data_IF_458685752065
#
_entry.id   IF_458685752065
#
_cell.length_a   1.000
_cell.length_b   1.000
_cell.length_c   1.000
_cell.angle_alpha   90.00
_cell.angle_beta   90.00
_cell.angle_gamma   90.00
#
_symmetry.space_group_name_H-M   'P 1'
#
loop_
_entity.id
_entity.type
_entity.pdbx_description
1 polymer ?
#
# COMPACT_ATOMS: atom_id res chain seq x y z
N UNK A 1 6.72 1.42 -13.56
CA UNK A 1 6.30 0.56 -13.87
C UNK A 1 7.79 -0.33 -14.33
N UNK A 2 7.85 -1.50 -14.01
CA UNK A 2 8.84 -2.10 -15.19
C UNK A 2 7.95 -2.86 -16.17
N UNK A 3 8.37 -3.10 -17.17
CA UNK A 3 7.31 -3.85 -18.06
C UNK A 3 6.68 -5.11 -17.97
N UNK A 4 7.36 -5.64 -17.04
CA UNK A 4 6.70 -7.13 -16.61
C UNK A 4 5.59 -6.90 -15.78
N UNK A 5 5.70 -5.64 -14.54
CA UNK A 5 4.35 -5.05 -13.62
C UNK A 5 3.07 -4.65 -14.75
N UNK A 6 3.62 -3.60 -15.51
CA UNK A 6 2.89 -3.11 -16.54
C UNK A 6 2.07 -4.20 -17.13
N UNK A 7 2.19 -5.43 -17.12
CA UNK A 7 1.96 -6.54 -18.19
C UNK A 7 1.28 -7.73 -17.10
N UNK A 8 1.63 -7.84 -15.93
CA UNK A 8 0.84 -8.63 -14.86
C UNK A 8 -0.11 -7.68 -14.17
N UNK A 9 -0.04 -6.16 -14.23
CA UNK A 9 -0.89 -5.39 -13.88
C UNK A 9 -2.61 -6.12 -15.15
N UNK A 10 -2.47 -6.24 -16.30
CA UNK A 10 -3.39 -6.18 -17.38
C UNK A 10 -3.90 -7.57 -16.77
N UNK A 11 -3.50 -8.89 -16.86
CA UNK A 11 -4.43 -9.95 -15.80
C UNK A 11 -5.12 -9.87 -14.84
N UNK A 12 -4.36 -8.97 -14.06
CA UNK A 12 -5.39 -8.93 -12.61
C UNK A 12 -6.33 -7.88 -12.46
N UNK A 13 -5.91 -6.99 -13.53
CA UNK A 13 -6.84 -5.91 -13.46
C UNK A 13 -8.35 -6.02 -13.34
N UNK A 14 -9.00 -6.90 -14.22
CA UNK A 14 -10.39 -7.48 -14.42
C UNK A 14 -10.75 -8.03 -13.11
N UNK A 15 -9.87 -9.18 -12.09
CA UNK A 15 -9.91 -9.12 -11.07
C UNK A 15 -10.37 -8.53 -9.79
N UNK A 16 -9.70 -7.29 -9.78
CA UNK A 16 -8.99 -6.31 -8.94
C UNK A 16 -10.48 -5.00 -9.39
N UNK A 17 -11.04 -5.19 -10.43
CA UNK A 17 -11.93 -4.34 -10.62
C UNK A 17 -13.58 -5.28 -10.04
N UNK A 18 -13.31 -5.99 -10.45
CA UNK A 18 -14.70 -7.13 -9.83
C UNK A 18 -14.09 -7.12 -8.28
N UNK A 19 -13.21 -7.10 -7.44
CA UNK A 19 -13.33 -7.36 -6.56
C UNK A 19 -13.35 -5.89 -5.77
N UNK A 20 -13.13 -5.20 -6.20
CA UNK A 20 -13.76 -3.58 -5.85
C UNK A 20 -15.56 -3.21 -5.76
N UNK A 21 -16.01 -3.72 -7.23
CA UNK A 21 -17.13 -3.13 -7.48
C UNK A 21 -18.15 -4.47 -5.95
N UNK A 22 -17.50 -5.65 -5.59
CA UNK A 22 -18.06 -6.23 -4.86
C UNK A 22 -18.01 -5.82 -3.39
N UNK A 23 -16.80 -5.32 -2.71
CA UNK A 23 -17.00 -4.77 -1.77
C UNK A 23 -17.61 -3.18 -1.88
N UNK A 24 -17.63 -2.51 -2.59
CA UNK A 24 -18.35 -1.84 -2.90
C UNK A 24 -20.15 -1.93 -2.90
N UNK A 25 -21.11 -2.70 -3.24
CA UNK A 25 -21.60 -3.61 -3.61
C UNK A 25 -22.49 -3.79 -2.34
N UNK A 26 -21.27 -4.12 -1.53
CA UNK A 26 -21.94 -5.53 -0.12
C UNK A 26 -21.37 -4.29 0.89
N UNK A 27 -21.06 -3.28 0.87
CA UNK A 27 -20.69 -2.50 1.84
C UNK A 27 -19.35 -3.15 2.48
N UNK A 28 -18.23 -3.77 1.76
CA UNK A 28 -17.31 -4.87 2.44
C UNK A 28 -16.01 -3.16 2.72
N UNK A 29 -15.49 -3.14 4.26
CA UNK A 29 -14.53 -2.68 4.15
C UNK A 29 -13.31 -3.21 3.44
N UNK A 30 -12.17 -2.47 2.86
CA UNK A 30 -10.63 -3.04 2.08
C UNK A 30 -9.84 -1.90 2.32
N UNK A 31 -8.63 -2.26 2.71
CA UNK A 31 -7.82 -1.92 3.12
C UNK A 31 -7.01 -1.43 1.07
N UNK A 32 -6.94 -2.40 0.17
CA UNK A 32 -6.58 -2.03 -0.85
C UNK A 32 -6.46 -0.55 -1.17
N UNK A 33 -5.48 -0.20 -1.54
CA UNK A 33 -4.91 1.53 -2.46
C UNK A 33 -5.91 1.14 -3.55
N UNK A 34 -6.47 2.41 -4.17
CA UNK A 34 -7.26 2.33 -5.37
C UNK A 34 -6.39 2.70 -6.72
N UNK A 35 -6.54 1.48 -7.70
CA UNK A 35 -5.19 2.10 -8.68
C UNK A 35 -6.78 2.76 -9.46
N UNK A 36 -6.10 3.93 -10.04
CA UNK A 36 -6.89 5.16 -10.64
C UNK A 36 -6.50 4.75 -11.80
N UNK A 37 -5.86 4.74 -12.66
CA UNK A 37 -5.34 4.39 -13.80
C UNK A 37 -3.45 3.87 -14.19
N UNK A 38 -3.73 3.22 -15.67
CA UNK A 38 -2.10 3.06 -15.52
C UNK A 38 -1.97 3.67 -17.01
N UNK A 39 -0.50 4.54 -17.20
CA UNK A 39 -0.25 5.47 -18.36
C UNK A 39 0.85 4.82 -18.91
N UNK A 40 0.77 4.94 -20.62
CA UNK A 40 2.34 4.62 -20.81
C UNK A 40 2.44 5.86 -21.81
N UNK A 41 3.81 6.73 -21.28
CA UNK A 41 4.14 7.97 -21.67
C UNK A 41 5.58 7.70 -22.58
N UNK A 42 5.24 8.24 -23.65
CA UNK A 42 6.16 8.44 -24.84
C UNK A 42 6.85 9.67 -25.32
N UNK A 43 8.14 9.78 -25.41
CA UNK A 43 8.26 11.33 -26.22
C UNK A 43 9.91 11.09 -26.73
N UNK A 44 9.67 12.04 -27.78
CA UNK A 44 11.36 12.13 -28.23
C UNK A 44 11.61 13.77 -28.48
N UNK A 45 12.95 13.79 -28.01
CA UNK A 45 13.30 14.69 -27.30
C UNK A 45 14.09 15.25 -29.08
N UNK A 46 13.31 16.85 -29.35
CA UNK A 46 13.65 16.78 -30.87
C UNK A 46 14.69 17.95 -30.41
N UNK A 47 15.77 18.23 -29.68
CA UNK A 47 16.84 18.66 -29.74
C UNK A 47 18.27 17.36 -29.39
N UNK A 48 17.78 16.80 -28.59
CA UNK A 48 18.56 15.50 -28.12
C UNK A 48 18.93 14.67 -28.83
N UNK A 49 17.64 14.10 -29.57
CA UNK A 49 17.61 13.00 -30.61
C UNK A 49 16.73 11.54 -29.15
N UNK A 50 17.02 12.19 -27.79
CA UNK A 50 16.58 11.14 -27.27
C UNK A 50 14.99 10.48 -26.85
N UNK A 51 14.88 9.43 -27.12
CA UNK A 51 13.30 8.26 -26.78
C UNK A 51 13.51 8.39 -25.08
N UNK A 52 12.49 9.12 -24.97
CA UNK A 52 11.64 8.72 -23.38
C UNK A 52 10.17 7.64 -23.40
N UNK A 53 10.47 6.74 -22.57
CA UNK A 53 9.48 5.65 -22.48
C UNK A 53 9.34 5.53 -20.93
N UNK A 54 8.23 5.43 -19.97
CA UNK A 54 7.77 5.51 -19.06
C UNK A 54 6.44 4.76 -18.95
N UNK A 55 6.17 3.57 -18.47
CA UNK A 55 4.63 3.31 -17.58
C UNK A 55 4.54 3.71 -16.37
N UNK A 56 3.68 4.65 -15.96
CA UNK A 56 3.19 5.09 -15.05
C UNK A 56 1.97 4.34 -14.50
N UNK A 57 2.19 4.20 -12.93
CA UNK A 57 0.75 3.72 -11.94
C UNK A 57 0.40 5.02 -11.25
N UNK A 58 -0.88 5.55 -11.55
CA UNK A 58 -1.42 6.18 -11.01
C UNK A 58 -2.42 5.53 -9.43
N UNK A 59 -1.77 5.61 -8.15
CA UNK A 59 -2.88 5.20 -6.88
C UNK A 59 -3.55 6.68 -6.07
N UNK A 60 -4.56 5.72 -5.31
CA UNK A 60 -4.70 6.57 -4.28
C UNK A 60 -3.52 6.86 -3.17
N UNK A 61 -3.87 8.40 -3.01
CA UNK A 61 -2.78 8.92 -2.29
C UNK A 61 -3.36 8.86 -0.55
N UNK A 62 -2.94 7.32 -0.25
CA UNK A 62 -2.69 7.34 1.79
C UNK A 62 -2.46 7.77 2.64
N UNK A 63 -1.24 9.62 1.61
CA UNK A 63 -0.98 10.11 2.73
C UNK A 63 -1.36 11.62 2.51
N UNK A 64 -3.10 11.87 2.02
CA UNK A 64 -3.47 12.61 2.09
C UNK A 64 -3.25 14.06 2.90
N UNK A 65 -3.08 14.98 2.96
CA UNK A 65 -3.35 16.24 4.42
C UNK A 65 -4.38 16.27 5.12
N UNK A 66 -4.78 16.05 6.52
CA UNK A 66 -4.11 16.75 7.39
C UNK A 66 -2.82 15.97 7.67
N UNK A 67 -2.81 14.33 7.08
CA UNK A 67 -1.71 13.97 7.93
C UNK A 67 -0.47 13.79 7.69
N UNK A 68 -0.27 14.78 7.53
CA UNK A 68 1.81 15.17 7.46
C UNK A 68 1.65 16.04 8.85
N UNK A 69 1.81 15.51 9.66
CA UNK A 69 2.31 16.77 10.54
C UNK A 69 3.58 16.06 11.41
N UNK A 70 4.58 16.80 11.85
CA UNK A 70 5.93 16.86 12.77
C UNK A 70 5.27 15.21 13.69
N UNK A 71 4.19 15.23 13.44
CA UNK A 71 3.87 14.40 15.31
C UNK A 71 3.01 12.97 14.32
N UNK A 72 3.32 12.73 12.98
CA UNK A 72 3.08 11.67 12.67
C UNK A 72 4.02 10.71 12.34
N UNK A 73 3.65 9.26 12.74
CA UNK A 73 4.78 8.41 12.18
C UNK A 73 4.30 7.60 11.13
N UNK A 74 5.23 7.20 10.57
CA UNK A 74 4.61 6.12 9.30
C UNK A 74 5.52 4.88 9.14
N UNK A 75 5.08 3.57 9.25
CA UNK A 75 5.14 2.67 9.07
C UNK A 75 5.00 2.08 7.94
N UNK A 76 6.21 1.40 6.85
CA UNK A 76 5.88 0.27 5.86
C UNK A 76 6.06 -1.05 7.01
N UNK A 77 4.95 -1.97 6.53
CA UNK A 77 4.75 -3.61 7.21
C UNK A 77 4.51 -4.30 6.26
N UNK A 78 6.09 -5.56 5.96
CA UNK A 78 5.75 -6.78 5.43
C UNK A 78 5.45 -7.71 6.46
N UNK A 79 5.19 -7.76 7.83
CA UNK A 79 4.99 -9.11 8.18
C UNK A 79 6.59 -9.69 8.25
N UNK A 80 7.68 -9.71 7.66
CA UNK A 80 8.51 -10.11 7.31
C UNK A 80 9.63 -9.41 8.60
N UNK A 81 11.03 -9.90 9.35
CA UNK A 81 11.69 -9.73 9.75
C UNK A 81 13.43 -9.30 9.63
N UNK A 82 13.55 -9.76 8.48
CA UNK A 82 15.11 -9.70 8.10
C UNK A 82 15.06 -8.30 7.29
N UNK A 83 16.00 -7.65 7.58
CA UNK A 83 16.61 -6.29 6.85
C UNK A 83 15.17 -5.37 6.69
N UNK A 84 14.58 -5.11 8.17
CA UNK A 84 13.25 -4.82 8.52
C UNK A 84 13.39 -3.84 9.20
N UNK A 85 14.69 -3.29 9.85
CA UNK A 85 15.09 -2.10 10.82
C UNK A 85 15.88 -0.93 10.38
N UNK A 86 15.31 0.00 10.60
CA UNK A 86 15.92 1.57 10.29
C UNK A 86 16.58 2.28 11.43
N UNK A 87 17.93 2.59 11.24
CA UNK A 87 18.78 3.29 12.69
C UNK A 87 18.72 4.84 11.98
N UNK A 88 18.66 5.14 10.63
CA UNK A 88 18.53 6.44 10.42
C UNK A 88 17.22 7.74 10.81
N UNK A 89 17.58 8.72 10.54
CA UNK A 89 16.13 9.57 10.82
C UNK A 89 15.63 9.59 9.73
N UNK A 90 15.12 8.07 9.25
CA UNK A 90 13.91 8.32 7.77
C UNK A 90 12.88 8.33 8.33
N UNK A 91 12.23 9.48 7.40
CA UNK A 91 10.49 9.42 7.41
C UNK A 91 9.96 8.42 7.54
N UNK A 92 9.85 7.00 7.10
CA UNK A 92 9.55 5.55 7.17
C UNK A 92 10.18 4.52 7.68
N UNK A 93 9.23 4.60 9.06
CA UNK A 93 9.94 2.97 9.74
C UNK A 93 9.20 2.04 9.28
N UNK A 94 10.36 0.75 9.98
CA UNK A 94 9.83 -0.91 9.18
C UNK A 94 9.15 -1.88 10.25
N UNK A 95 9.14 -2.64 10.37
CA UNK A 95 8.37 -3.83 11.43
C UNK A 95 9.04 -3.60 12.53
N UNK A 96 10.68 -3.88 12.53
CA UNK A 96 11.25 -4.18 13.52
C UNK A 96 11.58 -3.06 14.60
N UNK A 97 11.01 -1.52 13.98
CA UNK A 97 10.72 -0.20 14.76
C UNK A 97 9.30 -0.45 14.99
N UNK A 98 8.82 -0.67 14.48
CA UNK A 98 7.01 -1.00 15.01
C UNK A 98 6.67 -1.64 16.35
N UNK A 99 7.57 -3.22 15.92
CA UNK A 99 7.83 -3.83 17.29
C UNK A 99 8.17 -3.01 18.28
N UNK A 100 9.83 -2.68 18.81
CA UNK A 100 10.57 -2.01 19.23
C UNK A 100 9.58 -0.82 20.07
N UNK A 101 8.77 -0.02 19.34
CA UNK A 101 8.01 0.93 19.44
C UNK A 101 6.89 0.78 20.33
N UNK A 102 5.82 -0.55 19.56
CA UNK A 102 4.73 -0.88 20.34
C UNK A 102 5.07 -1.96 22.06
N UNK A 103 6.14 -2.28 22.23
CA UNK A 103 7.03 -2.67 23.46
C UNK A 103 7.02 -1.41 24.50
N UNK A 104 6.82 -0.38 24.18
CA UNK A 104 6.91 1.00 25.03
C UNK A 104 5.55 1.51 24.66
N UNK A 105 5.11 1.96 23.72
CA UNK A 105 4.14 2.77 23.65
C UNK A 105 2.94 1.44 22.67
N UNK A 106 2.10 1.11 23.04
CA UNK A 106 1.22 -0.07 22.72
C UNK A 106 0.15 0.42 21.60
N UNK A 107 -0.08 0.36 20.47
CA UNK A 107 -1.21 1.22 19.84
C UNK A 107 -2.36 0.58 20.39
N UNK A 108 -3.10 1.24 20.83
CA UNK A 108 -4.70 1.24 21.19
C UNK A 108 -5.73 1.54 19.98
N UNK A 109 -6.45 0.60 19.64
CA UNK A 109 -7.60 0.25 18.90
C UNK A 109 -8.84 0.28 19.42
N UNK A 110 -9.76 0.69 19.07
CA UNK A 110 -11.24 0.17 19.46
C UNK A 110 -11.47 -0.71 18.87
N UNK A 111 -12.47 -1.91 19.74
CA UNK A 111 -12.77 -3.31 19.69
C UNK A 111 -13.39 -3.51 18.24
N UNK A 112 -14.14 -2.74 17.90
CA UNK A 112 -14.99 -2.40 16.89
C UNK A 112 -14.50 -2.28 15.60
N UNK A 113 -13.10 -1.03 15.30
CA UNK A 113 -12.39 -0.80 14.77
C UNK A 113 -11.06 -1.93 14.32
N UNK A 114 -10.79 -2.51 15.28
CA UNK A 114 -10.28 -3.53 15.26
C UNK A 114 -10.17 -4.61 14.70
N UNK A 115 -11.83 -5.17 14.57
CA UNK A 115 -12.82 -6.23 13.77
C UNK A 115 -13.01 -5.57 12.39
N UNK A 116 -13.37 -4.33 12.60
CA UNK A 116 -13.40 -4.13 11.07
C UNK A 116 -11.75 -4.14 10.29
N UNK A 117 -11.02 -3.58 10.72
CA UNK A 117 -9.51 -4.10 9.94
C UNK A 117 -8.59 -5.14 9.78
N UNK A 118 -9.68 -6.11 11.07
CA UNK A 118 -8.89 -7.48 10.76
C UNK A 118 -9.68 -8.18 9.25
N UNK A 119 -10.96 -7.75 9.14
CA UNK A 119 -11.76 -8.22 8.16
C UNK A 119 -11.19 -7.97 7.26
N UNK A 120 -11.18 -6.70 7.10
CA UNK A 120 -10.56 -6.18 5.45
C UNK A 120 -9.52 -6.75 5.37
N UNK A 121 -8.38 -6.65 5.86
CA UNK A 121 -7.15 -7.40 5.72
C UNK A 121 -7.02 -8.33 5.38
N UNK A 122 -8.23 -9.40 6.16
CA UNK A 122 -8.21 -10.84 5.64
C UNK A 122 -9.07 -11.09 3.93
N UNK A 123 -9.59 -10.23 3.92
CA UNK A 123 -10.27 -10.14 2.70
C UNK A 123 -9.55 -10.11 1.70
N UNK A 124 -8.78 -8.87 1.82
CA UNK A 124 -7.69 -8.30 0.62
C UNK A 124 -6.69 -9.18 0.64
N UNK A 125 -5.89 -9.56 1.85
CA UNK A 125 -4.84 -10.65 1.77
C UNK A 125 -5.43 -12.14 0.87
N UNK A 126 -6.36 -12.64 1.40
CA UNK A 126 -7.30 -13.77 0.64
C UNK A 126 -7.16 -13.39 -0.76
N UNK A 127 -7.72 -12.41 -1.34
CA UNK A 127 -7.35 -12.00 -2.78
C UNK A 127 -6.23 -11.81 -3.33
N UNK A 128 -5.26 -11.06 -2.98
CA UNK A 128 -4.15 -11.35 -3.23
C UNK A 128 -3.66 -12.48 -3.69
N UNK A 129 -3.69 -13.24 -2.41
CA UNK A 129 -3.08 -14.64 -2.52
C UNK A 129 -3.20 -15.49 -3.40
N UNK A 130 -4.85 -15.24 -3.65
CA UNK A 130 -5.62 -16.00 -4.89
C UNK A 130 -4.83 -15.77 -6.48
N UNK A 131 -4.88 -14.26 -6.17
CA UNK A 131 -3.85 -14.20 -7.88
C UNK A 131 -1.94 -14.02 -7.91
N UNK A 132 -1.85 -14.91 -6.82
CA UNK A 132 -0.20 -14.77 -6.40
C UNK A 132 0.79 -13.77 -5.98
N UNK A 133 -0.24 -12.35 -5.57
CA UNK A 133 0.34 -11.26 -5.27
C UNK A 133 1.21 -11.54 -4.26
N UNK A 134 2.42 -10.91 -4.51
CA UNK A 134 2.99 -10.63 -2.80
C UNK A 134 3.88 -9.86 -2.65
N UNK A 135 5.11 -9.56 -1.85
CA UNK A 135 5.51 -8.43 -1.54
C UNK A 135 4.85 -6.86 -1.38
N UNK A 136 3.48 -7.12 -1.29
CA UNK A 136 2.74 -5.66 -0.86
C UNK A 136 3.34 -5.22 0.47
N UNK A 137 2.83 -4.22 0.93
CA UNK A 137 3.35 -3.55 2.20
C UNK A 137 1.79 -3.12 2.80
N UNK A 138 2.04 -2.86 4.18
CA UNK A 138 0.59 -2.45 5.12
C UNK A 138 1.39 -1.08 5.42
N UNK A 139 0.86 -0.88 4.56
CA UNK A 139 1.05 1.30 5.22
C UNK A 139 0.38 1.35 6.40
N UNK A 140 1.04 1.85 7.19
CA UNK A 140 0.43 2.40 8.85
C UNK A 140 0.69 4.16 9.03
N UNK A 141 -0.03 4.84 8.89
CA UNK A 141 -0.05 5.45 9.64
C UNK A 141 -0.54 6.10 11.53
N UNK A 142 0.23 7.02 11.98
CA UNK A 142 -0.15 7.20 13.51
C UNK A 142 0.11 8.80 13.87
N UNK A 143 -0.85 9.05 14.07
CA UNK A 143 -0.69 10.89 14.56
C UNK A 143 -0.77 10.72 16.42
N UNK A 144 0.44 10.97 16.76
CA UNK A 144 0.40 10.98 18.48
C UNK A 144 -0.21 12.19 18.96
N UNK A 145 -0.85 12.63 18.18
CA UNK A 145 -1.56 14.32 19.10
C UNK A 145 -2.75 14.20 18.56
N UNK A 146 -3.34 13.69 17.11
CA UNK A 146 -5.06 13.21 16.90
C UNK A 146 -5.48 12.07 17.52
N UNK A 147 -4.39 10.64 17.78
CA UNK A 147 -5.08 9.68 17.96
C UNK A 147 -5.45 9.19 16.99
N UNK A 148 -5.34 9.12 15.66
CA UNK A 148 -5.53 8.43 14.61
C UNK A 148 -4.90 7.63 13.94
N UNK A 149 -5.43 6.94 13.46
CA UNK A 149 -4.02 5.31 12.81
C UNK A 149 -5.54 5.23 11.08
N UNK A 150 -3.92 5.45 10.39
CA UNK A 150 -4.96 5.19 8.90
C UNK A 150 -3.82 4.19 8.04
N UNK A 151 -4.68 2.90 7.74
CA UNK A 151 -3.95 1.99 7.49
C UNK A 151 -4.43 1.73 5.71
N UNK A 152 -3.28 0.73 4.89
CA UNK A 152 -3.73 0.67 3.73
C UNK A 152 -2.16 -0.01 2.76
N UNK A 153 -3.13 -1.29 2.30
CA UNK A 153 -1.71 -1.99 1.46
C UNK A 153 -1.59 -1.47 0.16
N UNK A 154 -0.16 -1.11 -0.44
CA UNK A 154 0.72 -0.97 -1.35
C UNK A 154 1.46 -1.73 -1.75
N UNK A 155 1.83 -1.45 -3.11
CA UNK A 155 3.02 -2.46 -3.62
C UNK A 155 2.43 -3.83 -4.32
N UNK A 156 1.38 -3.59 -4.97
CA UNK A 156 0.77 -4.90 -5.64
C UNK A 156 1.87 -5.42 -6.68
N UNK A 157 2.63 -6.25 -6.54
CA UNK A 157 3.06 -7.09 -7.58
C UNK A 157 3.15 -8.86 -7.54
N UNK A 158 2.76 -9.05 -9.03
CA UNK A 158 2.12 -10.04 -9.00
C UNK A 158 3.37 -11.45 -9.72
N UNK A 159 3.23 -12.08 -8.57
CA UNK A 159 4.62 -13.00 -9.07
C UNK A 159 4.64 -13.84 -9.80
N UNK A 160 2.97 -14.48 -10.67
CA UNK A 160 3.15 -15.39 -11.48
C UNK A 160 3.92 -15.32 -12.97
N UNK A 161 4.61 -16.33 -12.91
CA UNK A 161 5.51 -16.25 -14.12
C UNK A 161 4.63 -17.25 -14.94
#
# INVERSE_FOLDING_TARGET
LNQKESLSFLTFAPSYVDYLLTCLKHSRPTTLSKIVGVYHIQYRHSLTGENFKRDILVLENLFYPPYKSSSTIIYDLKGSMRNRLVTQDDSVLLDENFINSSQENPLYVRLHSKWLLMKALYSDTLFLSKHGIVDYSLLLYYNTEELNVHVGIIGMENTKK
#
